data_IF_997035135298
#
_entry.id   IF_997035135298
#
_cell.length_a   1.000
_cell.length_b   1.000
_cell.length_c   1.000
_cell.angle_alpha   90.00
_cell.angle_beta   90.00
_cell.angle_gamma   90.00
#
_symmetry.space_group_name_H-M   'P 1'
#
loop_
_entity.id
_entity.type
_entity.pdbx_description
1 polymer ?
#
# COMPACT_ATOMS: atom_id res chain seq x y z
N UNK A 1 -8.61 -8.33 -38.91
CA UNK A 1 -9.46 -7.31 -38.02
C UNK A 1 -9.59 -7.87 -36.40
N UNK A 2 -8.37 -7.56 -35.90
CA UNK A 2 -8.22 -7.94 -34.27
C UNK A 2 -9.22 -7.27 -33.30
N UNK A 3 -10.66 -7.48 -32.98
CA UNK A 3 -11.68 -7.07 -32.50
C UNK A 3 -10.61 -6.26 -31.33
N UNK A 4 -10.26 -4.94 -31.30
CA UNK A 4 -10.52 -4.03 -29.68
C UNK A 4 -10.78 -4.88 -28.66
N UNK A 5 -10.79 -5.60 -27.79
CA UNK A 5 -11.17 -5.92 -26.48
C UNK A 5 -11.59 -4.70 -26.05
N UNK A 6 -12.96 -4.05 -25.62
CA UNK A 6 -13.64 -3.10 -25.05
C UNK A 6 -12.98 -3.32 -23.52
N UNK A 7 -11.45 -2.27 -22.86
CA UNK A 7 -11.16 -2.67 -21.53
C UNK A 7 -12.34 -1.72 -21.58
N UNK A 8 -13.20 -1.78 -21.20
CA UNK A 8 -14.66 -1.01 -20.45
C UNK A 8 -15.04 -2.16 -19.52
N UNK A 9 -15.23 -1.28 -18.02
CA UNK A 9 -15.93 -1.68 -16.97
C UNK A 9 -16.82 -0.87 -16.46
N UNK A 10 -17.79 -1.93 -16.74
CA UNK A 10 -19.18 -1.33 -16.03
C UNK A 10 -19.50 -1.62 -14.66
N UNK A 11 -19.96 -0.86 -14.08
CA UNK A 11 -20.40 -0.87 -12.28
C UNK A 11 -21.76 -0.39 -12.11
N UNK A 12 -22.93 -1.29 -12.02
CA UNK A 12 -24.00 -1.27 -12.23
C UNK A 12 -24.83 -1.36 -10.71
N UNK A 13 -25.27 -0.13 -10.42
CA UNK A 13 -26.49 -0.42 -9.18
C UNK A 13 -26.26 0.16 -7.91
N UNK A 14 -24.80 1.28 -7.90
CA UNK A 14 -23.87 0.77 -6.78
C UNK A 14 -24.11 2.15 -5.73
N UNK A 15 -24.19 1.87 -4.55
CA UNK A 15 -24.13 2.78 -3.65
C UNK A 15 -22.65 4.12 -3.53
N UNK A 16 -22.49 4.65 -4.36
CA UNK A 16 -21.09 5.37 -4.47
C UNK A 16 -20.89 6.33 -3.00
N UNK A 17 -19.06 6.11 -2.73
CA UNK A 17 -18.85 6.84 -1.44
C UNK A 17 -17.81 7.30 -2.38
N UNK A 18 -17.85 8.59 -2.73
CA UNK A 18 -16.65 9.24 -3.45
C UNK A 18 -15.50 10.34 -2.17
N UNK A 19 -16.04 10.24 -1.16
CA UNK A 19 -15.23 10.90 -0.40
C UNK A 19 -15.53 12.36 0.19
N UNK A 20 -16.39 12.60 -0.88
CA UNK A 20 -16.35 14.00 -1.06
C UNK A 20 -17.78 14.66 -0.58
N UNK A 21 -18.75 13.89 -1.21
CA UNK A 21 -20.96 13.82 -0.71
C UNK A 21 -20.93 12.79 -0.26
N UNK A 22 -22.09 13.10 0.39
CA UNK A 22 -22.69 12.10 1.20
C UNK A 22 -22.95 10.59 0.07
N UNK A 23 -23.47 9.58 0.21
CA UNK A 23 -23.16 8.42 0.39
C UNK A 23 -24.90 8.64 -0.95
N UNK A 24 -24.55 8.11 -2.25
CA UNK A 24 -25.52 8.33 -3.76
C UNK A 24 -25.22 6.98 -3.83
N UNK A 25 -26.72 6.52 -3.67
CA UNK A 25 -27.41 5.26 -4.36
C UNK A 25 -27.71 5.39 -5.74
N UNK A 26 -27.94 3.78 -6.45
CA UNK A 26 -28.47 4.10 -7.90
C UNK A 26 -27.39 4.34 -8.56
N UNK A 27 -25.80 4.51 -8.57
CA UNK A 27 -24.93 5.19 -9.50
C UNK A 27 -24.38 4.08 -10.17
N UNK A 28 -24.07 4.30 -11.62
CA UNK A 28 -23.63 3.51 -12.89
C UNK A 28 -22.08 4.32 -12.44
N UNK A 29 -20.85 3.69 -12.73
CA UNK A 29 -19.55 3.98 -12.79
C UNK A 29 -19.26 3.22 -14.02
N UNK A 30 -18.43 3.70 -14.74
CA UNK A 30 -17.76 3.43 -15.85
C UNK A 30 -16.13 3.69 -16.13
N UNK A 31 -15.95 2.51 -16.10
CA UNK A 31 -14.23 2.51 -15.77
C UNK A 31 -13.36 2.25 -17.13
N UNK A 32 -12.83 2.84 -17.93
CA UNK A 32 -12.03 2.34 -19.22
C UNK A 32 -10.34 2.51 -19.03
N UNK A 33 -10.05 1.11 -19.05
CA UNK A 33 -8.56 1.46 -18.70
C UNK A 33 -8.19 1.65 -17.04
N UNK A 34 -7.62 2.95 -16.83
CA UNK A 34 -7.06 3.17 -15.70
C UNK A 34 -7.85 4.36 -15.16
N UNK A 35 -8.84 4.36 -16.13
CA UNK A 35 -9.68 6.32 -15.73
C UNK A 35 -11.54 5.83 -15.19
N UNK A 36 -11.92 6.70 -14.74
CA UNK A 36 -13.05 6.41 -14.86
C UNK A 36 -13.92 7.41 -16.05
N UNK A 37 -14.42 6.81 -16.59
CA UNK A 37 -15.32 7.79 -17.92
C UNK A 37 -16.08 8.55 -17.44
N UNK A 38 -17.17 8.07 -16.62
CA UNK A 38 -18.63 8.30 -16.51
C UNK A 38 -18.99 7.87 -15.22
N UNK A 39 -19.47 8.44 -14.61
CA UNK A 39 -20.60 8.52 -13.03
C UNK A 39 -21.79 9.27 -13.29
N UNK A 40 -22.96 8.37 -13.57
CA UNK A 40 -24.11 8.85 -13.50
C UNK A 40 -25.33 7.32 -13.24
N UNK A 41 -26.43 8.24 -13.10
CA UNK A 41 -27.90 7.68 -12.77
C UNK A 41 -28.51 6.77 -14.31
N UNK A 42 -28.23 7.28 -15.18
CA UNK A 42 -28.72 7.49 -15.81
C UNK A 42 -28.55 5.98 -16.62
N UNK A 43 -29.39 5.01 -17.02
CA UNK A 43 -29.69 3.78 -17.75
C UNK A 43 -27.94 3.65 -18.71
N UNK A 44 -27.43 2.55 -18.60
CA UNK A 44 -26.36 2.19 -19.18
C UNK A 44 -27.00 1.08 -20.40
N UNK A 45 -26.42 1.17 -21.84
CA UNK A 45 -26.10 0.07 -22.41
C UNK A 45 -24.98 -0.23 -22.64
N UNK A 46 -24.69 -1.72 -22.27
CA UNK A 46 -23.67 -2.05 -22.66
C UNK A 46 -23.44 -2.61 -23.85
N UNK A 47 -21.89 -2.26 -24.40
CA UNK A 47 -21.28 -2.29 -25.61
C UNK A 47 -20.79 -4.45 -25.83
N UNK A 48 -20.87 -4.88 -26.83
CA UNK A 48 -19.61 -5.84 -27.47
C UNK A 48 -18.86 -6.05 -26.57
N UNK A 49 -18.11 -6.80 -25.83
CA UNK A 49 -16.91 -6.95 -24.97
C UNK A 49 -16.67 -5.93 -23.74
N UNK A 50 -17.69 -5.27 -23.42
CA UNK A 50 -18.01 -4.44 -21.77
C UNK A 50 -17.88 -6.03 -20.57
N UNK A 51 -17.39 -5.58 -19.82
CA UNK A 51 -17.39 -6.33 -18.76
C UNK A 51 -18.15 -5.46 -17.56
N UNK A 52 -19.66 -5.98 -17.37
CA UNK A 52 -20.54 -5.70 -16.70
C UNK A 52 -20.58 -6.20 -15.15
N UNK A 53 -20.37 -5.75 -14.18
CA UNK A 53 -20.76 -6.34 -12.86
C UNK A 53 -21.97 -5.24 -12.51
N UNK A 54 -23.23 -6.10 -11.77
CA UNK A 54 -24.54 -5.05 -11.17
C UNK A 54 -23.86 -5.70 -9.54
N UNK A 55 -23.65 -4.68 -8.66
CA UNK A 55 -23.53 -4.74 -7.38
C UNK A 55 -24.40 -4.89 -6.47
N UNK A 56 -25.88 -4.25 -6.87
CA UNK A 56 -26.80 -4.28 -6.13
C UNK A 56 -26.91 -3.78 -5.16
N UNK A 57 -26.46 -2.39 -4.78
CA UNK A 57 -26.60 -1.65 -4.37
C UNK A 57 -25.55 -1.47 -2.98
N UNK A 58 -24.23 -2.46 -3.43
CA UNK A 58 -23.40 -2.68 -2.48
C UNK A 58 -22.52 -1.25 -2.44
N UNK A 59 -21.81 -1.15 -1.73
CA UNK A 59 -21.02 -0.04 -1.99
C UNK A 59 -19.63 0.34 -2.89
N UNK A 60 -19.50 1.26 -3.47
CA UNK A 60 -18.34 1.30 -4.49
C UNK A 60 -17.49 2.59 -3.95
N UNK A 61 -16.14 2.46 -3.93
CA UNK A 61 -15.43 3.25 -3.37
C UNK A 61 -14.38 3.67 -3.74
N UNK A 62 -12.97 4.77 -4.13
CA UNK A 62 -11.85 4.45 -4.53
C UNK A 62 -11.05 3.86 -3.28
N UNK A 63 -9.91 2.86 -3.59
CA UNK A 63 -8.98 2.27 -3.16
C UNK A 63 -8.42 2.66 -1.89
N UNK A 64 -8.49 2.55 -0.86
CA UNK A 64 -8.06 3.11 0.25
C UNK A 64 -6.58 3.18 0.62
N UNK A 65 -5.99 4.35 1.21
CA UNK A 65 -4.87 4.47 1.09
C UNK A 65 -4.21 4.89 2.79
N UNK A 66 -3.47 3.66 2.90
CA UNK A 66 -2.73 3.43 4.51
C UNK A 66 -1.47 4.36 4.31
N UNK A 67 -1.89 5.43 4.92
CA UNK A 67 -0.58 6.25 5.22
C UNK A 67 0.49 6.34 6.18
N UNK A 68 0.30 5.27 6.90
CA UNK A 68 1.31 4.83 7.65
C UNK A 68 1.28 2.86 7.44
N UNK A 69 2.88 2.16 6.85
CA UNK A 69 2.21 1.42 6.59
C UNK A 69 4.27 0.46 6.57
N UNK A 70 4.10 -0.33 8.18
CA UNK A 70 5.50 -1.22 7.79
C UNK A 70 5.59 -2.54 7.58
N UNK A 71 5.68 -2.24 6.13
CA UNK A 71 6.03 -3.58 5.10
C UNK A 71 6.80 -4.46 5.87
N UNK A 72 7.51 -4.96 6.16
CA UNK A 72 8.32 -6.32 6.85
C UNK A 72 7.85 -6.46 8.69
N UNK A 73 6.62 -5.84 8.98
CA UNK A 73 6.44 -6.08 10.04
C UNK A 73 5.39 -7.49 10.11
N UNK A 74 5.63 -8.28 10.99
CA UNK A 74 4.16 -9.05 11.09
C UNK A 74 4.70 -10.16 12.30
N UNK A 75 3.46 -10.63 12.60
CA UNK A 75 3.65 -11.85 13.56
C UNK A 75 4.36 -13.32 12.82
N UNK A 76 5.89 -13.17 13.61
CA UNK A 76 6.52 -14.53 13.30
C UNK A 76 6.13 -15.56 14.88
N UNK A 77 5.53 -16.61 13.88
CA UNK A 77 5.13 -17.90 14.80
C UNK A 77 6.51 -17.97 15.16
N UNK A 78 7.13 -17.77 16.43
CA UNK A 78 8.45 -17.97 17.45
C UNK A 78 7.75 -18.57 18.42
N UNK A 79 7.81 -19.52 18.96
CA UNK A 79 7.71 -20.45 19.99
C UNK A 79 8.76 -19.90 21.23
N UNK A 80 9.25 -18.70 21.43
CA UNK A 80 9.99 -18.07 21.85
C UNK A 80 9.69 -16.66 22.30
N UNK A 81 9.91 -15.90 23.21
CA UNK A 81 9.43 -14.75 23.75
C UNK A 81 9.45 -13.95 22.40
N UNK A 82 8.14 -13.17 21.87
CA UNK A 82 8.03 -12.58 20.56
C UNK A 82 9.11 -11.65 20.12
N UNK A 83 9.73 -11.57 19.08
CA UNK A 83 10.51 -10.61 18.57
C UNK A 83 9.66 -9.74 18.43
N UNK A 84 10.68 -8.63 19.25
CA UNK A 84 9.70 -7.13 19.25
C UNK A 84 9.58 -6.66 17.57
N UNK A 85 8.69 -6.75 16.99
CA UNK A 85 8.52 -6.60 15.32
C UNK A 85 8.66 -7.24 14.57
N UNK A 86 9.54 -8.29 14.78
CA UNK A 86 10.11 -9.19 13.46
C UNK A 86 10.82 -8.72 13.13
N UNK A 87 11.76 -7.75 13.72
CA UNK A 87 13.02 -7.55 12.99
C UNK A 87 14.32 -7.83 12.69
N UNK A 88 14.34 -9.37 13.54
CA UNK A 88 15.47 -9.81 13.75
C UNK A 88 15.71 -10.98 12.41
N UNK A 89 14.64 -11.06 11.74
CA UNK A 89 14.93 -12.12 10.62
C UNK A 89 15.60 -11.58 9.48
N UNK A 90 16.43 -12.06 8.63
CA UNK A 90 17.19 -11.54 7.69
C UNK A 90 16.50 -10.65 6.99
N UNK A 91 17.33 -9.35 6.40
CA UNK A 91 16.65 -9.21 5.37
C UNK A 91 15.80 -9.48 3.96
N UNK A 92 16.39 -10.95 3.28
CA UNK A 92 15.70 -11.34 2.58
C UNK A 92 14.55 -12.18 3.16
N UNK A 93 14.47 -12.69 4.13
CA UNK A 93 13.42 -13.58 4.89
C UNK A 93 12.13 -11.76 4.92
N UNK A 94 12.77 -10.95 5.64
CA UNK A 94 11.86 -9.72 5.80
C UNK A 94 10.81 -9.19 4.14
N UNK A 95 11.68 -9.05 3.05
CA UNK A 95 11.05 -8.88 2.38
C UNK A 95 10.19 -10.29 1.79
N UNK A 96 10.06 -11.40 2.03
CA UNK A 96 9.07 -12.69 1.56
C UNK A 96 7.85 -11.65 2.45
N UNK A 97 8.01 -11.31 3.85
CA UNK A 97 6.92 -10.66 4.47
C UNK A 97 6.29 -9.39 4.03
N UNK A 98 7.36 -8.33 3.63
CA UNK A 98 6.65 -7.80 2.91
C UNK A 98 5.69 -7.70 1.52
N UNK A 99 6.66 -8.48 0.87
CA UNK A 99 5.39 -9.19 -0.48
C UNK A 99 4.03 -9.72 0.03
N UNK A 100 4.03 -10.32 1.30
CA UNK A 100 2.72 -10.66 1.71
C UNK A 100 2.03 -9.64 2.32
N UNK A 101 2.84 -8.54 2.97
CA UNK A 101 1.98 -7.92 3.20
C UNK A 101 1.33 -7.45 2.58
N UNK A 102 1.79 -6.62 1.22
CA UNK A 102 1.53 -6.24 0.78
C UNK A 102 0.30 -6.27 -0.11
N UNK A 103 0.46 -7.75 -0.71
CA UNK A 103 -0.95 -8.61 -1.27
C UNK A 103 -2.09 -8.59 -0.35
N UNK A 104 -1.77 -8.85 1.26
CA UNK A 104 -3.10 -8.88 1.95
C UNK A 104 -3.60 -7.35 1.97
N UNK A 105 -2.75 -6.19 1.89
CA UNK A 105 -3.09 -5.01 2.32
C UNK A 105 -4.32 -4.33 0.27
N UNK A 106 -3.70 -4.90 -0.14
CA UNK A 106 -4.21 -4.87 -1.88
C UNK A 106 -5.70 -5.57 -1.62
N UNK A 107 -5.77 -6.80 -1.34
CA UNK A 107 -7.00 -7.66 -1.28
C UNK A 107 -7.88 -7.18 0.01
N UNK A 108 -7.72 -6.35 1.16
CA UNK A 108 -8.50 -5.66 1.60
C UNK A 108 -8.83 -4.08 1.28
N UNK A 109 -8.34 -4.48 0.28
CA UNK A 109 -8.93 -2.45 -0.70
C UNK A 109 -7.87 -1.68 -0.45
N UNK A 110 -7.11 -1.99 0.31
CA UNK A 110 -5.79 -0.61 0.44
C UNK A 110 -5.08 -0.60 -0.86
N UNK A 111 -5.22 0.47 -1.69
CA UNK A 111 -4.67 0.44 -3.17
C UNK A 111 -3.39 1.45 -3.22
N UNK A 112 -3.08 1.63 -2.20
CA UNK A 112 -1.72 2.78 -1.66
C UNK A 112 -1.41 2.39 0.01
N UNK A 113 -0.15 2.94 -0.01
CA UNK A 113 0.86 2.62 1.00
C UNK A 113 1.66 3.64 1.18
N UNK A 114 1.99 4.29 2.26
CA UNK A 114 3.32 5.57 2.46
C UNK A 114 3.84 3.76 3.72
N UNK A 115 5.28 3.72 3.15
CA UNK A 115 6.08 3.39 4.14
C UNK A 115 6.44 3.93 5.21
N UNK A 116 6.62 3.35 6.00
CA UNK A 116 7.05 3.33 7.56
C UNK A 116 8.26 2.82 8.14
N UNK A 117 8.86 3.56 8.79
CA UNK A 117 10.13 2.39 9.50
C UNK A 117 10.95 1.07 8.80
N UNK A 118 11.45 1.20 7.21
CA UNK A 118 11.03 0.01 6.78
C UNK A 118 13.21 0.22 6.42
N UNK A 119 13.48 -0.76 7.33
CA UNK A 119 15.21 -1.28 7.72
C UNK A 119 15.57 -1.53 6.11
N UNK A 120 16.66 -2.00 5.54
CA UNK A 120 17.54 -2.75 4.61
C UNK A 120 16.38 -2.35 3.53
N UNK A 121 16.07 -1.03 3.00
CA UNK A 121 15.29 -0.61 1.85
C UNK A 121 13.91 -1.31 1.41
N UNK A 122 13.25 -1.97 2.71
CA UNK A 122 12.72 -3.27 2.20
C UNK A 122 10.98 -2.53 1.73
N UNK A 123 10.84 -1.10 1.36
CA UNK A 123 9.86 -0.90 1.09
C UNK A 123 10.32 -0.04 -0.56
N UNK A 124 11.49 0.04 -0.63
CA UNK A 124 11.95 0.96 -1.95
C UNK A 124 12.08 -0.95 -2.89
N UNK A 125 12.92 -1.71 -2.33
CA UNK A 125 12.79 -3.05 -2.92
C UNK A 125 11.02 -3.72 -3.55
N UNK A 126 10.18 -3.29 -2.19
CA UNK A 126 8.84 -3.92 -2.86
C UNK A 126 8.44 -2.81 -3.84
N UNK A 127 8.42 -1.76 -3.81
CA UNK A 127 8.03 -0.70 -4.70
C UNK A 127 8.43 -1.21 -6.36
N UNK A 128 9.74 -1.26 -6.20
CA UNK A 128 10.25 -2.10 -7.87
C UNK A 128 9.81 -3.15 -8.47
N UNK A 129 9.96 -4.29 -6.79
CA UNK A 129 9.39 -5.49 -7.16
C UNK A 129 7.54 -5.48 -7.92
N UNK A 130 6.84 -4.66 -7.25
CA UNK A 130 5.23 -4.50 -7.85
C UNK A 130 5.56 -3.60 -9.27
N UNK A 131 6.18 -2.84 -9.52
CA UNK A 131 6.07 -2.26 -10.79
C UNK A 131 6.91 -2.69 -11.68
N UNK A 132 7.93 -4.04 -11.25
CA UNK A 132 8.72 -4.66 -12.36
C UNK A 132 7.04 -5.93 -12.49
N UNK A 133 6.22 -6.52 -11.34
CA UNK A 133 4.98 -7.35 -11.92
C UNK A 133 6.12 -8.33 -11.15
N UNK A 134 6.98 -8.10 -10.44
CA UNK A 134 7.29 -9.46 -9.58
C UNK A 134 6.21 -9.99 -8.49
N UNK A 135 6.09 -9.27 -7.70
CA UNK A 135 4.93 -9.44 -7.05
C UNK A 135 3.31 -8.64 -6.99
N UNK A 136 2.63 -8.95 -6.49
CA UNK A 136 1.23 -8.06 -6.77
C UNK A 136 1.12 -7.42 -4.81
N UNK A 137 0.96 -6.11 -5.16
CA UNK A 137 0.75 -5.31 -3.97
C UNK A 137 0.03 -3.80 -4.24
N UNK A 138 -0.25 -3.08 -3.74
CA UNK A 138 -1.03 -1.75 -3.66
C UNK A 138 0.61 -0.55 -4.70
N UNK A 139 0.35 0.68 -4.77
CA UNK A 139 0.84 1.40 -5.01
C UNK A 139 2.14 1.33 -4.05
N UNK A 140 2.95 1.74 -3.94
CA UNK A 140 3.97 2.51 -2.41
C UNK A 140 4.94 3.38 -2.76
N UNK A 141 4.50 4.05 -1.94
CA UNK A 141 5.47 6.10 -1.42
C UNK A 141 6.18 5.46 -0.17
N UNK A 142 7.81 5.00 -1.09
CA UNK A 142 8.74 4.35 -0.03
C UNK A 142 9.31 5.70 0.50
N UNK A 143 9.50 5.39 2.09
CA UNK A 143 10.02 6.29 2.98
C UNK A 143 11.11 5.89 4.04
N UNK A 144 11.37 4.76 3.58
CA UNK A 144 12.62 3.72 4.31
C UNK A 144 12.67 3.90 5.81
N UNK A 145 13.28 4.94 6.22
CA UNK A 145 14.08 5.27 7.78
C UNK A 145 13.56 6.36 8.34
N UNK A 146 12.90 6.00 9.60
CA UNK A 146 12.35 7.28 10.23
C UNK A 146 13.28 8.04 10.52
N UNK A 147 13.46 9.67 10.43
CA UNK A 147 13.93 10.39 11.06
C UNK A 147 14.20 10.38 12.68
N UNK A 148 14.88 10.39 13.54
CA UNK A 148 14.65 10.13 15.31
C UNK A 148 16.08 11.61 15.28
N UNK A 149 15.78 12.62 16.70
CA UNK A 149 16.63 13.68 17.70
C UNK A 149 17.14 12.09 18.10
N UNK A 150 18.34 12.62 18.79
CA UNK A 150 19.06 12.21 20.02
C UNK A 150 17.97 12.53 20.98
N UNK A 151 18.16 11.29 21.62
CA UNK A 151 17.65 11.12 22.93
C UNK A 151 15.63 11.12 22.84
N UNK A 152 15.52 10.91 21.77
CA UNK A 152 14.02 10.28 21.38
C UNK A 152 14.15 8.72 21.70
N UNK A 153 12.89 8.42 21.80
CA UNK A 153 12.23 6.68 22.30
C UNK A 153 13.17 5.23 21.69
N UNK A 154 13.04 5.87 20.03
CA UNK A 154 14.07 4.97 19.34
C UNK A 154 15.16 5.56 18.64
N UNK A 155 16.14 6.37 19.68
CA UNK A 155 17.40 7.05 19.79
C UNK A 155 18.15 5.21 20.42
N UNK A 156 18.88 4.42 19.22
CA UNK A 156 19.39 3.33 19.38
C UNK A 156 20.46 3.52 20.57
N UNK A 157 20.60 4.17 21.32
CA UNK A 157 21.89 4.57 21.67
C UNK A 157 21.79 3.54 23.61
N UNK A 158 20.35 3.06 23.89
CA UNK A 158 19.76 2.92 24.66
C UNK A 158 18.61 1.30 24.74
N UNK A 159 18.95 1.10 22.84
CA UNK A 159 18.16 -0.24 22.99
C UNK A 159 18.39 -1.30 22.24
N UNK A 160 18.47 -2.69 21.60
CA UNK A 160 18.90 -3.60 21.42
C UNK A 160 19.94 -3.39 19.55
N UNK A 161 20.75 -3.67 19.72
CA UNK A 161 21.59 -3.78 18.78
C UNK A 161 21.46 -3.72 17.53
N UNK A 162 19.87 -4.18 16.88
CA UNK A 162 19.39 -3.96 15.58
C UNK A 162 18.82 -2.31 15.11
N UNK A 163 18.82 -1.53 16.35
CA UNK A 163 18.17 -0.33 15.48
C UNK A 163 19.04 0.56 15.60
N UNK A 164 20.06 0.12 15.74
CA UNK A 164 21.47 1.05 15.94
C UNK A 164 22.30 0.61 14.64
N UNK A 165 21.88 -0.14 13.68
CA UNK A 165 22.75 -0.85 12.40
C UNK A 165 22.86 0.27 11.51
N UNK A 166 23.18 1.32 11.56
CA UNK A 166 23.35 2.65 9.84
C UNK A 166 22.50 2.35 8.93
N UNK A 167 22.74 1.80 8.21
CA UNK A 167 21.97 1.98 6.69
C UNK A 167 20.71 0.91 6.67
N UNK A 168 20.64 -0.11 7.89
CA UNK A 168 20.45 -0.94 7.59
C UNK A 168 19.04 -1.14 9.11
N UNK A 169 18.72 -0.16 9.56
CA UNK A 169 18.16 -0.02 10.81
C UNK A 169 17.25 0.65 10.53
N UNK A 170 16.00 0.50 11.70
CA UNK A 170 14.75 1.41 11.61
C UNK A 170 14.71 2.95 11.19
N UNK A 171 15.83 3.33 11.83
CA UNK A 171 15.86 4.80 12.41
C UNK A 171 17.26 5.31 11.62
N UNK A 172 17.23 6.76 11.28
CA UNK A 172 18.41 7.27 11.07
C UNK A 172 18.27 8.80 12.24
N UNK A 173 19.50 8.65 12.55
CA UNK A 173 19.37 9.92 13.75
C UNK A 173 19.71 10.96 13.06
N UNK A 174 19.02 12.44 13.47
CA UNK A 174 19.31 13.66 12.81
C UNK A 174 19.03 14.62 13.87
N UNK A 175 20.10 15.63 14.06
CA UNK A 175 20.24 16.49 14.71
C UNK A 175 20.46 17.47 14.34
N UNK A 176 19.99 18.48 13.82
CA UNK A 176 19.51 19.50 13.12
C UNK A 176 19.52 19.75 12.14
N UNK A 177 19.37 21.19 11.21
CA UNK A 177 18.81 21.30 10.19
C UNK A 177 20.34 20.58 8.59
N UNK A 178 21.35 20.66 9.06
CA UNK A 178 23.03 20.29 8.03
C UNK A 178 22.25 18.57 8.20
N UNK A 179 22.51 17.74 9.27
CA UNK A 179 22.01 16.38 8.95
C UNK A 179 20.56 15.85 8.45
N UNK A 180 19.68 16.95 8.39
CA UNK A 180 18.53 16.51 8.15
C UNK A 180 18.64 16.61 6.67
N UNK A 181 19.20 17.80 6.01
CA UNK A 181 19.30 18.00 4.88
C UNK A 181 20.06 17.04 3.67
N UNK A 182 21.36 15.99 4.85
CA UNK A 182 22.16 15.45 4.32
C UNK A 182 21.55 13.64 4.63
N UNK A 183 20.18 13.60 4.97
CA UNK A 183 19.56 12.79 5.27
C UNK A 183 18.83 11.64 4.24
#
# INVERSE_FOLDING_TARGET
MTSEQSNRKIFLNVNLLDGERPPQAGMNVVVRGNRIEEVTQAALEPAPGDAVYDLEGRSLMPGMVQAHFHTGFGPTPSPGPAPILGLEAPPTFMGMIAAKNAKTALDCGVTSIIGSSNPALLDVSLKEAILLGIVEGPRVFACTREFMASGDQADGTNRSWFMGLGESGLTRRVDGVEQMVQA
#
